data_IF_274583936296
#
_entry.id   IF_274583936296
#
_cell.length_a   1.000
_cell.length_b   1.000
_cell.length_c   1.000
_cell.angle_alpha   90.00
_cell.angle_beta   90.00
_cell.angle_gamma   90.00
#
_symmetry.space_group_name_H-M   'P 1'
#
loop_
_entity.id
_entity.type
_entity.pdbx_description
1 polymer ?
#
# COMPACT_ATOMS: atom_id res chain seq x y z
N UNK A 1 3.54 10.50 51.53
CA UNK A 1 4.34 9.81 50.27
C UNK A 1 3.11 10.67 48.90
N UNK A 2 1.50 10.62 49.08
CA UNK A 2 0.85 11.09 48.17
C UNK A 2 1.64 12.31 47.46
N UNK A 3 1.78 13.61 48.53
CA UNK A 3 2.48 15.23 47.83
C UNK A 3 3.45 14.51 46.58
N UNK A 4 4.73 13.23 46.73
CA UNK A 4 5.67 13.60 46.29
C UNK A 4 5.29 12.82 44.69
N UNK A 5 4.40 12.34 44.60
CA UNK A 5 3.22 11.66 43.44
C UNK A 5 2.84 12.96 42.96
N UNK A 6 1.99 13.58 43.53
CA UNK A 6 1.40 14.14 42.99
C UNK A 6 2.02 15.80 42.50
N UNK A 7 3.10 15.91 42.71
CA UNK A 7 4.36 17.05 42.48
C UNK A 7 5.41 16.48 40.50
N UNK A 8 5.63 14.75 40.71
CA UNK A 8 6.00 14.05 39.86
C UNK A 8 4.73 14.14 38.70
N UNK A 9 3.54 13.55 39.05
CA UNK A 9 2.70 13.93 37.96
C UNK A 9 2.25 15.50 37.36
N UNK A 10 2.32 16.62 38.33
CA UNK A 10 2.34 17.84 37.79
C UNK A 10 3.21 17.82 36.89
N UNK A 11 4.64 17.88 37.19
CA UNK A 11 5.66 17.99 36.10
C UNK A 11 5.83 16.97 35.14
N UNK A 12 5.39 15.79 35.11
CA UNK A 12 5.50 14.91 33.81
C UNK A 12 4.33 14.75 32.69
N UNK A 13 3.18 15.07 33.31
CA UNK A 13 2.12 15.52 32.30
C UNK A 13 2.26 16.36 31.24
N UNK A 14 2.68 18.05 31.66
CA UNK A 14 3.22 18.20 30.81
C UNK A 14 4.05 18.43 29.67
N UNK A 15 5.08 17.60 30.16
CA UNK A 15 6.32 17.19 28.98
C UNK A 15 5.69 16.13 28.39
N UNK A 16 4.73 15.33 28.49
CA UNK A 16 4.20 14.14 27.82
C UNK A 16 3.09 14.54 26.73
N UNK A 17 2.87 16.00 27.11
CA UNK A 17 1.43 16.17 26.21
C UNK A 17 2.47 17.17 25.07
N UNK A 18 3.46 17.89 25.70
CA UNK A 18 4.23 18.74 24.65
C UNK A 18 5.11 17.63 23.91
N UNK A 19 5.66 16.80 23.98
CA UNK A 19 6.55 15.80 23.49
C UNK A 19 5.49 15.02 22.44
N UNK A 20 4.23 14.49 22.40
CA UNK A 20 3.29 14.34 21.73
C UNK A 20 2.97 14.84 20.11
N UNK A 21 3.25 16.13 20.41
CA UNK A 21 3.10 17.27 19.60
C UNK A 21 3.46 17.19 18.45
N UNK A 22 5.16 17.09 18.59
CA UNK A 22 6.55 17.03 17.81
C UNK A 22 6.44 15.80 16.95
N UNK A 23 5.65 14.56 17.55
CA UNK A 23 6.32 13.33 16.35
C UNK A 23 5.13 13.23 15.97
N UNK A 24 4.21 13.84 15.67
CA UNK A 24 3.07 13.97 14.67
C UNK A 24 3.73 14.76 13.41
N UNK A 25 4.77 14.31 12.88
CA UNK A 25 5.23 14.70 11.57
C UNK A 25 4.17 15.00 10.67
N UNK A 26 3.37 16.13 10.92
CA UNK A 26 2.98 16.22 9.72
C UNK A 26 3.40 16.07 8.39
N UNK A 27 3.53 14.68 7.47
CA UNK A 27 3.84 14.91 6.03
C UNK A 27 2.44 14.90 5.70
N UNK A 28 2.87 16.44 5.82
CA UNK A 28 1.62 17.02 4.56
C UNK A 28 2.22 16.44 3.43
N UNK A 29 2.15 15.64 2.33
CA UNK A 29 2.34 16.09 1.23
C UNK A 29 2.82 17.61 0.81
N UNK A 30 3.75 18.13 0.88
CA UNK A 30 3.68 19.03 0.09
C UNK A 30 3.45 19.00 -1.69
N UNK A 31 2.16 19.74 -1.98
CA UNK A 31 1.38 19.22 -3.14
C UNK A 31 2.58 19.22 -4.47
N UNK A 32 3.09 18.40 -4.50
CA UNK A 32 4.33 18.17 -5.80
C UNK A 32 3.46 18.65 -6.73
N UNK A 33 3.67 19.23 -7.37
CA UNK A 33 2.75 19.28 -8.88
C UNK A 33 2.88 18.27 -9.92
N UNK A 34 1.66 17.04 -9.51
CA UNK A 34 2.40 16.18 -10.80
C UNK A 34 1.94 16.43 -11.88
N UNK A 35 2.91 16.47 -12.86
CA UNK A 35 2.74 16.36 -14.34
C UNK A 35 2.23 15.25 -14.48
N UNK A 36 1.00 15.80 -15.40
CA UNK A 36 -0.22 14.79 -16.00
C UNK A 36 0.68 13.94 -17.00
N UNK A 37 0.48 12.88 -16.74
CA UNK A 37 0.69 11.42 -17.41
C UNK A 37 0.75 11.49 -19.06
N UNK A 38 1.68 10.77 -19.57
CA UNK A 38 1.14 11.06 -21.43
C UNK A 38 -0.01 9.99 -21.51
N UNK A 39 -0.51 9.83 -22.48
CA UNK A 39 -1.70 9.39 -22.83
C UNK A 39 -0.77 7.79 -23.31
N UNK A 40 -2.18 6.67 -23.18
CA UNK A 40 -1.36 5.44 -23.18
C UNK A 40 -1.59 4.76 -24.48
N UNK A 41 -0.54 3.91 -24.79
CA UNK A 41 -0.31 3.81 -25.92
C UNK A 41 -1.29 2.98 -26.83
N UNK A 42 -1.29 3.24 -27.90
CA UNK A 42 -2.82 3.19 -28.95
C UNK A 42 -2.90 1.58 -28.83
N UNK A 43 -2.01 0.86 -28.54
CA UNK A 43 -2.17 -0.52 -28.63
C UNK A 43 -2.83 -1.07 -27.84
N UNK A 44 -2.86 -0.86 -26.33
CA UNK A 44 -3.41 -1.04 -24.78
C UNK A 44 -4.93 0.07 -24.88
N UNK A 45 -5.73 0.76 -25.90
CA UNK A 45 -6.39 0.75 -26.17
C UNK A 45 -7.60 -0.34 -27.27
N UNK A 46 -6.82 -1.13 -28.08
CA UNK A 46 -7.30 -2.32 -28.77
C UNK A 46 -8.16 -2.87 -28.15
N UNK A 47 -8.93 -3.42 -28.57
CA UNK A 47 -10.22 -4.60 -27.99
C UNK A 47 -9.33 -5.20 -27.63
N UNK A 48 -9.68 -6.28 -26.74
CA UNK A 48 -9.21 -7.61 -26.63
C UNK A 48 -9.58 -8.25 -26.96
N UNK A 49 -8.52 -9.37 -28.07
CA UNK A 49 -8.62 -10.38 -28.77
C UNK A 49 -8.74 -11.47 -28.17
N UNK A 50 -10.14 -11.75 -28.91
CA UNK A 50 -11.07 -12.70 -27.84
C UNK A 50 -10.89 -13.96 -27.98
N UNK A 51 -9.35 -14.45 -28.87
CA UNK A 51 -8.48 -15.56 -28.86
C UNK A 51 -7.55 -15.74 -27.67
N UNK A 52 -7.40 -14.83 -27.25
CA UNK A 52 -5.91 -14.30 -26.52
C UNK A 52 -6.27 -15.15 -25.24
N UNK A 53 -7.76 -14.93 -24.34
CA UNK A 53 -8.17 -15.77 -23.40
C UNK A 53 -8.06 -17.44 -23.32
N UNK A 54 -8.12 -17.95 -24.73
CA UNK A 54 -8.75 -18.98 -25.00
C UNK A 54 -7.13 -19.90 -25.21
N UNK A 55 -6.34 -18.90 -25.84
CA UNK A 55 -4.98 -19.56 -26.29
C UNK A 55 -4.40 -19.79 -24.99
N UNK A 56 -4.50 -18.59 -23.97
CA UNK A 56 -3.41 -18.67 -22.99
C UNK A 56 -4.04 -19.76 -21.65
N UNK A 57 -5.32 -20.14 -21.88
CA UNK A 57 -6.17 -21.22 -21.15
C UNK A 57 -5.78 -22.71 -21.74
N UNK A 58 -5.28 -22.76 -23.04
CA UNK A 58 -4.40 -23.95 -23.63
C UNK A 58 -3.18 -24.02 -23.64
N UNK A 59 -2.39 -22.27 -23.49
CA UNK A 59 -0.95 -23.02 -23.00
C UNK A 59 -0.73 -23.31 -21.47
N UNK A 60 -1.55 -22.71 -20.64
CA UNK A 60 -1.27 -22.44 -19.28
C UNK A 60 -2.30 -23.85 -18.67
N UNK A 61 -3.01 -24.51 -19.62
CA UNK A 61 -3.59 -25.72 -18.62
C UNK A 61 -2.08 -26.91 -18.31
N UNK A 62 -2.36 -27.46 -17.63
CA UNK A 62 -1.83 -28.83 -17.54
C UNK A 62 -2.15 -30.01 -18.87
N UNK A 63 -0.97 -29.69 -19.17
CA UNK A 63 -0.96 -30.95 -20.37
C UNK A 63 -1.07 -32.08 -19.69
N UNK A 64 -2.35 -33.26 -20.06
CA UNK A 64 -3.03 -34.74 -19.65
C UNK A 64 -1.46 -34.93 -19.62
N UNK A 65 -0.97 -35.20 -18.41
CA UNK A 65 0.38 -36.33 -17.57
C UNK A 65 -0.43 -37.97 -18.06
N UNK A 66 -0.42 -38.49 -18.63
CA UNK A 66 -0.69 -39.90 -18.84
C UNK A 66 -0.59 -40.63 -17.27
N UNK A 67 -1.81 -40.89 -16.43
CA UNK A 67 -1.97 -40.81 -15.25
C UNK A 67 -0.90 -42.84 -15.53
N UNK A 68 0.29 -42.98 -14.29
CA UNK A 68 0.99 -44.08 -14.23
C UNK A 68 -0.36 -44.67 -13.68
N UNK A 69 -0.58 -45.81 -14.63
CA UNK A 69 -1.43 -47.11 -13.75
C UNK A 69 -0.43 -48.00 -12.89
N UNK A 70 -1.04 -48.15 -11.39
CA UNK A 70 -0.37 -48.85 -10.58
C UNK A 70 -0.40 -50.11 -10.33
#
# INVERSE_FOLDING_TARGET
MLKKTKLACAIALPLLICGCQSSSTRIQPVGVTCHKPPPPAAWIMQPYEPDLTRRMLNELSPSPTPATVD
#
